data_IF_035486586364
#
_entry.id   IF_035486586364
#
_cell.length_a   1.000
_cell.length_b   1.000
_cell.length_c   1.000
_cell.angle_alpha   90.00
_cell.angle_beta   90.00
_cell.angle_gamma   90.00
#
_symmetry.space_group_name_H-M   'P 1'
#
loop_
_entity.id
_entity.type
_entity.pdbx_description
1 polymer ?
#
# COMPACT_ATOMS: atom_id res chain seq x y z
N UNK A 1 16.35 5.61 -15.42
CA UNK A 1 15.39 4.49 -15.03
C UNK A 1 15.87 4.74 -13.08
N UNK A 2 14.94 5.36 -12.85
CA UNK A 2 15.00 5.88 -11.16
C UNK A 2 14.91 4.23 -10.66
N UNK A 3 16.02 4.01 -9.98
CA UNK A 3 16.40 2.91 -9.33
C UNK A 3 15.07 2.85 -8.08
N UNK A 4 13.97 2.20 -7.92
CA UNK A 4 13.03 2.16 -6.90
C UNK A 4 13.82 1.10 -5.75
N UNK A 5 14.95 0.83 -5.58
CA UNK A 5 15.67 0.63 -4.34
C UNK A 5 15.80 1.47 -3.46
N UNK A 6 15.75 2.78 -3.89
CA UNK A 6 15.77 3.71 -3.27
C UNK A 6 15.11 4.88 -2.73
N UNK A 7 13.90 4.77 -2.73
CA UNK A 7 12.27 5.08 -2.87
C UNK A 7 11.85 4.98 -1.44
N UNK A 8 12.41 4.29 -0.43
CA UNK A 8 11.62 3.80 1.11
C UNK A 8 13.11 4.09 1.88
N UNK A 9 12.59 4.93 3.16
CA UNK A 9 12.96 4.93 4.18
C UNK A 9 13.05 3.57 4.27
N UNK A 10 13.92 3.42 5.39
CA UNK A 10 14.95 1.67 5.42
C UNK A 10 13.87 0.39 5.92
N UNK A 11 12.63 0.78 6.53
CA UNK A 11 11.48 -0.23 6.02
C UNK A 11 10.83 -0.82 5.22
N UNK A 12 10.32 0.01 4.53
CA UNK A 12 9.21 -0.14 3.61
C UNK A 12 9.74 -0.72 2.26
N UNK A 13 11.11 -0.45 1.64
CA UNK A 13 12.02 -1.17 0.86
C UNK A 13 12.34 -2.26 0.78
N UNK A 14 12.58 -2.65 2.45
CA UNK A 14 13.34 -3.74 2.72
C UNK A 14 11.80 -4.93 2.86
N UNK A 15 10.86 -4.11 2.95
CA UNK A 15 9.99 -5.35 2.76
C UNK A 15 9.20 -5.67 1.84
N UNK A 16 9.27 -4.51 0.62
CA UNK A 16 9.40 -4.84 -0.78
C UNK A 16 9.92 -5.71 -1.60
N UNK A 17 11.35 -6.15 -0.99
CA UNK A 17 12.34 -6.58 -1.32
C UNK A 17 12.32 -8.24 -0.74
N UNK A 18 11.80 -8.32 0.33
CA UNK A 18 11.31 -9.77 1.25
C UNK A 18 10.30 -10.47 0.81
N UNK A 19 9.27 -9.46 0.09
CA UNK A 19 8.20 -10.08 -0.60
C UNK A 19 8.58 -11.05 -1.88
N UNK A 20 9.28 -10.50 -2.47
CA UNK A 20 9.88 -11.65 -3.53
C UNK A 20 8.98 -11.37 -4.98
N UNK A 21 8.12 -12.23 -5.19
CA UNK A 21 7.20 -12.15 -6.72
C UNK A 21 5.62 -12.14 -5.79
N UNK A 22 5.71 -11.76 -4.07
CA UNK A 22 4.19 -11.68 -3.62
C UNK A 22 3.53 -10.43 -4.28
N UNK A 23 2.34 -10.82 -4.01
CA UNK A 23 1.73 -8.99 -4.60
C UNK A 23 2.01 -8.09 -3.43
N UNK A 24 2.47 -7.10 -3.24
CA UNK A 24 2.31 -5.98 -1.81
C UNK A 24 1.33 -4.68 -2.17
N UNK A 25 -0.05 -4.69 -1.42
CA UNK A 25 -0.66 -3.39 -1.08
C UNK A 25 -0.29 -2.82 0.29
N UNK A 26 -0.16 -1.28 -0.62
CA UNK A 26 0.33 -0.36 0.58
C UNK A 26 -1.00 0.17 1.18
N UNK A 27 -1.34 0.30 2.23
CA UNK A 27 -2.57 1.17 2.70
C UNK A 27 -1.53 2.51 3.11
N UNK A 28 -1.78 3.56 2.59
CA UNK A 28 -1.38 5.38 3.14
C UNK A 28 -2.62 5.81 3.76
N UNK A 29 -2.33 5.77 5.30
CA UNK A 29 -3.24 6.64 6.16
C UNK A 29 -3.19 7.49 6.54
N UNK A 30 -3.68 7.57 7.71
CA UNK A 30 -3.28 9.29 8.64
C UNK A 30 -4.40 8.54 9.79
N UNK A 31 -3.94 9.10 11.37
CA UNK A 31 -4.93 8.70 12.12
C UNK A 31 -5.77 9.71 12.32
N UNK A 32 -5.83 10.60 11.92
CA UNK A 32 -6.55 11.64 11.66
C UNK A 32 -8.23 11.51 10.93
N UNK A 33 -7.52 11.17 9.61
CA UNK A 33 -8.52 10.45 8.53
C UNK A 33 -9.85 9.17 8.77
N UNK A 34 -10.83 10.52 9.00
CA UNK A 34 -12.32 9.42 9.21
C UNK A 34 -12.21 8.29 8.51
N UNK A 35 -12.00 8.30 6.84
CA UNK A 35 -12.02 7.24 5.96
C UNK A 35 -11.57 6.17 6.08
N UNK A 36 -10.10 6.51 6.60
CA UNK A 36 -9.16 5.39 6.88
C UNK A 36 -9.62 4.36 7.81
N UNK A 37 -10.14 4.81 8.97
CA UNK A 37 -11.02 4.02 9.89
C UNK A 37 -12.20 3.43 9.53
N UNK A 38 -13.05 3.51 8.31
CA UNK A 38 -13.83 3.19 8.23
C UNK A 38 -13.38 1.68 7.12
N UNK A 39 -11.95 1.85 6.32
CA UNK A 39 -11.39 0.57 5.41
C UNK A 39 -10.37 -0.29 6.01
N UNK A 40 -10.50 0.21 7.53
CA UNK A 40 -9.53 -0.42 8.51
C UNK A 40 -9.77 -1.35 8.87
N UNK A 41 -11.13 -2.24 9.24
CA UNK A 41 -11.54 -3.31 9.06
C UNK A 41 -11.85 -4.43 7.60
N UNK A 42 -12.00 -3.49 6.86
CA UNK A 42 -11.83 -4.04 5.29
C UNK A 42 -10.51 -5.06 4.73
N UNK A 43 -9.59 -3.85 5.40
CA UNK A 43 -7.86 -4.44 5.59
C UNK A 43 -7.76 -5.89 5.85
N UNK A 44 -8.72 -6.59 6.48
CA UNK A 44 -8.86 -8.35 7.25
C UNK A 44 -8.99 -9.10 5.83
N UNK A 45 -9.39 -8.56 4.50
CA UNK A 45 -9.23 -9.00 3.53
C UNK A 45 -7.71 -9.73 3.79
N UNK A 46 -6.54 -9.42 4.08
CA UNK A 46 -5.51 -10.10 4.17
C UNK A 46 -5.32 -11.85 4.98
N UNK A 47 -6.83 -11.81 5.72
CA UNK A 47 -6.24 -13.05 5.67
C UNK A 47 -7.09 -14.31 4.78
N UNK A 48 -8.26 -13.85 3.93
CA UNK A 48 -8.44 -14.72 2.60
C UNK A 48 -7.00 -14.26 1.81
N UNK A 49 -5.99 -13.70 1.82
CA UNK A 49 -5.22 -13.55 0.73
C UNK A 49 -3.50 -13.59 1.44
N UNK A 50 -3.43 -15.14 2.05
CA UNK A 50 -1.84 -15.52 2.78
C UNK A 50 -0.79 -15.19 1.64
N UNK A 51 -1.00 -15.22 0.56
CA UNK A 51 -0.42 -14.92 -0.62
C UNK A 51 0.31 -13.74 -0.83
N UNK A 52 -0.33 -12.56 -0.53
CA UNK A 52 -0.80 -11.42 -0.38
C UNK A 52 0.44 -10.86 1.29
N UNK A 53 1.25 -9.58 0.66
CA UNK A 53 1.94 -8.51 1.50
C UNK A 53 0.68 -7.76 1.75
N UNK A 54 0.26 -7.16 2.94
CA UNK A 54 -0.39 -5.89 3.40
C UNK A 54 0.37 -4.98 4.04
N UNK A 55 0.86 -4.01 4.04
CA UNK A 55 1.65 -2.81 4.52
C UNK A 55 0.62 -1.71 4.58
N UNK A 56 0.89 -0.44 5.91
CA UNK A 56 0.13 0.21 6.32
C UNK A 56 2.03 1.56 6.76
N UNK A 57 1.41 2.51 6.01
CA UNK A 57 1.92 3.50 6.18
C UNK A 57 1.52 5.55 6.51
N UNK A 58 1.79 5.40 7.78
CA UNK A 58 1.01 6.28 8.39
C UNK A 58 1.77 7.70 7.63
N UNK A 59 1.17 8.67 7.47
CA UNK A 59 1.90 9.44 6.49
C UNK A 59 2.30 10.61 7.15
N UNK A 60 2.03 10.64 8.39
CA UNK A 60 2.80 11.93 9.29
C UNK A 60 4.17 11.29 9.42
N UNK A 61 3.96 9.98 9.82
CA UNK A 61 5.29 9.55 10.73
C UNK A 61 6.53 9.41 9.08
N UNK A 62 5.65 9.02 8.27
CA UNK A 62 6.33 8.45 7.24
C UNK A 62 6.55 9.26 5.82
N UNK A 63 6.42 10.96 5.92
CA UNK A 63 6.17 12.29 5.55
C UNK A 63 7.02 11.78 3.72
N UNK A 64 8.11 11.64 3.97
CA UNK A 64 9.59 11.23 3.06
C UNK A 64 8.73 10.27 2.27
N UNK A 65 8.57 9.21 2.70
CA UNK A 65 7.78 8.08 1.68
C UNK A 65 6.91 8.48 1.27
N UNK A 66 5.49 9.00 1.63
CA UNK A 66 4.39 9.55 1.20
C UNK A 66 4.81 10.24 0.31
N UNK A 67 5.62 11.49 0.23
CA UNK A 67 6.00 12.59 -0.39
C UNK A 67 6.69 11.84 -1.97
N UNK A 68 7.88 10.91 -1.91
CA UNK A 68 8.02 10.13 -2.98
C UNK A 68 6.97 9.11 -3.28
N UNK A 69 6.01 8.86 -2.57
CA UNK A 69 5.21 7.90 -3.36
C UNK A 69 4.23 8.61 -3.99
N UNK A 70 4.08 9.99 -4.40
CA UNK A 70 3.62 10.84 -4.68
C UNK A 70 2.10 10.79 -3.91
N UNK A 71 1.74 10.57 -2.46
CA UNK A 71 0.81 10.56 -1.97
C UNK A 71 -0.05 11.70 -1.36
N UNK A 72 -1.26 12.32 -1.98
CA UNK A 72 -1.62 13.55 -1.62
C UNK A 72 -3.70 13.45 -1.42
N UNK A 73 -3.33 12.27 -0.61
CA UNK A 73 -5.33 11.76 -0.29
C UNK A 73 -4.95 10.38 0.67
N UNK A 74 -6.13 10.74 1.74
CA UNK A 74 -5.77 9.03 2.12
C UNK A 74 -7.45 8.69 2.51
N UNK A 75 -7.77 7.42 2.19
CA UNK A 75 -6.40 6.55 2.34
C UNK A 75 -6.23 6.31 0.55
N UNK A 76 -4.84 5.92 0.32
CA UNK A 76 -4.63 5.62 -1.10
C UNK A 76 -3.98 4.78 -0.79
N UNK A 77 -4.56 3.32 -1.83
CA UNK A 77 -3.62 2.42 -2.13
C UNK A 77 -3.06 1.79 -3.29
N UNK A 78 -1.46 1.80 -2.74
CA UNK A 78 -0.94 1.42 -3.77
C UNK A 78 -0.65 -0.35 -3.98
N UNK A 79 -0.29 -0.43 -4.90
CA UNK A 79 -0.09 -1.83 -5.69
C UNK A 79 1.22 -2.53 -6.41
N UNK A 80 2.26 -3.14 -5.68
CA UNK A 80 3.33 -3.32 -6.35
C UNK A 80 3.63 -5.12 -6.33
N UNK A 81 4.68 -5.39 -7.35
CA UNK A 81 5.07 -7.00 -7.08
C UNK A 81 6.65 -7.02 -7.78
N UNK A 82 7.49 -7.54 -7.68
CA UNK A 82 8.70 -7.18 -7.48
C UNK A 82 9.34 -6.28 -7.78
N UNK A 83 8.99 -5.72 -6.67
CA UNK A 83 9.19 -3.96 -6.34
C UNK A 83 9.00 -2.62 -7.60
N UNK A 84 8.31 -3.54 -8.74
CA UNK A 84 7.65 -2.19 -9.56
C UNK A 84 5.86 -1.64 -8.85
N UNK A 85 6.18 -0.73 -8.90
CA UNK A 85 4.21 0.11 -8.94
C UNK A 85 3.15 -0.57 -9.85
N UNK A 86 2.30 -1.57 -9.66
CA UNK A 86 1.34 -1.84 -10.69
C UNK A 86 -0.06 -0.44 -10.80
N UNK A 87 -0.09 -0.38 -9.72
CA UNK A 87 -1.67 0.50 -9.82
C UNK A 87 -1.94 1.36 -8.89
N UNK A 88 -2.80 2.30 -8.77
CA UNK A 88 -2.60 2.71 -7.24
C UNK A 88 -4.29 3.23 -7.33
N UNK A 89 -5.05 3.57 -6.28
CA UNK A 89 -6.18 4.69 -6.39
C UNK A 89 -6.62 4.82 -5.21
N UNK A 90 -7.22 5.92 -4.90
CA UNK A 90 -7.43 6.74 -3.38
C UNK A 90 -8.84 6.74 -2.99
N UNK A 91 -9.34 6.70 -1.71
CA UNK A 91 -10.46 6.60 -1.54
C UNK A 91 -11.21 5.14 -0.51
N UNK A 92 -12.04 5.04 0.28
CA UNK A 92 -12.10 4.03 0.88
C UNK A 92 -13.09 2.96 0.42
N UNK A 93 -12.77 2.71 -1.09
CA UNK A 93 -13.72 1.86 -1.31
C UNK A 93 -12.91 0.15 -1.37
N UNK A 94 -13.87 -0.44 -0.13
CA UNK A 94 -13.64 -2.05 -0.31
C UNK A 94 -13.72 -2.66 -1.46
N UNK A 95 -14.47 -3.10 -2.24
CA UNK A 95 -14.90 -3.45 -3.34
C UNK A 95 -13.88 -3.16 -4.69
N UNK A 96 -13.68 -1.74 -4.72
CA UNK A 96 -12.30 -1.30 -5.81
C UNK A 96 -11.26 -2.19 -5.26
N UNK A 97 -10.48 -2.40 -3.59
CA UNK A 97 -9.85 -2.87 -3.29
C UNK A 97 -9.51 -4.15 -3.17
N UNK A 98 -10.76 -5.18 -3.39
CA UNK A 98 -11.11 -5.99 -3.26
C UNK A 98 -10.47 -7.25 -4.74
N UNK A 99 -11.53 -6.11 -5.94
CA UNK A 99 -11.16 -6.48 -7.10
C UNK A 99 -9.87 -6.13 -7.75
N UNK A 100 -9.01 -5.35 -7.29
CA UNK A 100 -7.91 -5.35 -7.55
C UNK A 100 -6.52 -6.23 -7.17
N UNK A 101 -7.00 -6.41 -5.77
CA UNK A 101 -6.31 -7.66 -5.72
C UNK A 101 -6.49 -8.85 -6.34
N UNK A 102 -7.83 -8.81 -6.39
CA UNK A 102 -7.73 -10.44 -7.35
C UNK A 102 -7.35 -10.27 -8.78
N UNK A 103 -7.24 -9.41 -9.41
CA UNK A 103 -6.91 -8.65 -10.44
C UNK A 103 -5.56 -8.87 -10.94
N UNK A 104 -4.61 -8.63 -9.72
CA UNK A 104 -2.89 -8.46 -9.57
C UNK A 104 -2.78 -9.33 -8.93
N UNK A 105 -2.91 -10.22 -7.88
CA UNK A 105 -2.59 -11.76 -7.80
C UNK A 105 -1.65 -12.77 -8.85
#
# INVERSE_FOLDING_TARGET
KIDFLRILSVAAGKELKAAGSKLVVVDFTASWCGPCKMIAPVFEVRNENKDVVFLKVDVDEASDVSEKCGISSMPTFQFYKNGEKLEQFSGASEEKLRATVAKLK
#
